data_IF_444374692093
#
_entry.id   IF_444374692093
#
_cell.length_a   1.000
_cell.length_b   1.000
_cell.length_c   1.000
_cell.angle_alpha   90.00
_cell.angle_beta   90.00
_cell.angle_gamma   90.00
#
_symmetry.space_group_name_H-M   'P 1'
#
loop_
_entity.id
_entity.type
_entity.pdbx_description
1 polymer ?
#
# COMPACT_ATOMS: atom_id res chain seq x y z
N UNK A 1 -5.15 11.24 3.83
CA UNK A 1 -4.65 9.84 3.83
C UNK A 1 -3.97 10.03 2.78
N UNK A 2 -2.80 8.81 3.35
CA UNK A 2 -1.77 7.97 2.20
C UNK A 2 -2.51 6.46 1.89
N UNK A 3 -1.33 6.42 0.66
CA UNK A 3 -1.73 4.70 0.49
C UNK A 3 0.27 4.64 0.41
N UNK A 4 0.65 3.74 0.80
CA UNK A 4 1.97 3.20 0.78
C UNK A 4 2.11 1.91 0.19
N UNK A 5 2.87 1.74 -1.28
CA UNK A 5 2.71 0.37 -2.00
C UNK A 5 4.46 0.36 -1.60
N UNK A 6 4.30 -1.12 -1.43
CA UNK A 6 5.55 -2.14 -1.19
C UNK A 6 5.71 -2.91 -2.93
N UNK A 7 6.56 -1.99 -3.98
CA UNK A 7 6.42 -3.17 -5.20
C UNK A 7 7.52 -3.69 -5.28
N UNK A 8 7.11 -5.36 -5.22
CA UNK A 8 8.07 -6.50 -4.99
C UNK A 8 8.73 -7.24 -6.58
N UNK A 9 9.42 -7.23 -7.07
CA UNK A 9 9.86 -8.04 -8.12
C UNK A 9 10.05 -9.24 -7.38
N UNK A 10 8.92 -10.49 -7.32
CA UNK A 10 9.40 -11.57 -7.35
C UNK A 10 9.60 -12.36 -8.59
N UNK A 11 11.02 -13.46 -7.63
CA UNK A 11 11.63 -14.31 -8.88
C UNK A 11 10.48 -15.42 -9.22
N UNK A 12 10.67 -15.96 -10.50
CA UNK A 12 9.66 -17.09 -10.99
C UNK A 12 10.23 -18.23 -9.97
N UNK A 13 8.56 -18.88 -9.58
CA UNK A 13 9.10 -20.09 -8.85
C UNK A 13 8.75 -19.28 -7.19
N UNK A 14 8.89 -18.16 -6.81
CA UNK A 14 9.19 -18.25 -5.33
C UNK A 14 7.91 -18.04 -5.01
N UNK A 15 6.75 -17.13 -6.14
CA UNK A 15 5.33 -16.72 -5.50
C UNK A 15 4.33 -17.42 -4.37
N UNK A 16 4.22 -18.63 -4.87
CA UNK A 16 3.86 -19.69 -3.44
C UNK A 16 4.62 -19.76 -2.09
N UNK A 17 5.62 -19.43 -1.97
CA UNK A 17 6.44 -19.03 -0.91
C UNK A 17 6.28 -17.56 -0.02
N UNK A 18 6.39 -16.82 -1.34
CA UNK A 18 6.00 -15.58 -1.03
C UNK A 18 4.84 -14.83 -0.54
N UNK A 19 3.77 -15.57 -1.43
CA UNK A 19 2.32 -15.28 -0.61
C UNK A 19 1.95 -15.76 1.20
N UNK A 20 2.69 -17.51 0.98
CA UNK A 20 2.36 -17.85 2.29
C UNK A 20 3.00 -17.02 3.30
N UNK A 21 4.49 -16.31 3.05
CA UNK A 21 5.08 -15.73 4.17
C UNK A 21 3.96 -14.01 4.31
N UNK A 22 3.40 -13.63 3.77
CA UNK A 22 1.99 -12.28 3.65
C UNK A 22 0.88 -12.89 4.47
N UNK A 23 0.41 -14.22 3.97
CA UNK A 23 -0.67 -14.64 5.19
C UNK A 23 -0.52 -14.90 6.58
N UNK A 24 0.44 -15.34 6.97
CA UNK A 24 1.05 -15.38 8.18
C UNK A 24 1.11 -14.32 9.00
N UNK A 25 1.69 -12.86 8.58
CA UNK A 25 1.56 -11.58 9.19
C UNK A 25 0.79 -10.46 8.87
N UNK A 26 0.05 -11.17 8.14
CA UNK A 26 -0.86 -9.38 7.29
C UNK A 26 -1.82 -8.83 9.09
N UNK A 27 -2.13 -9.53 10.04
CA UNK A 27 -2.78 -8.92 10.86
C UNK A 27 -2.14 -8.26 11.86
N UNK A 28 -0.46 -8.40 11.70
CA UNK A 28 0.48 -6.94 12.71
C UNK A 28 -0.15 -5.75 12.71
N UNK A 29 -0.24 -5.50 11.79
CA UNK A 29 -0.47 -4.13 11.52
C UNK A 29 -2.24 -3.35 11.98
N UNK A 30 -3.15 -3.97 11.84
CA UNK A 30 -4.14 -3.65 12.43
C UNK A 30 -4.25 -3.28 13.60
N UNK A 31 -3.65 -3.27 14.40
CA UNK A 31 -3.75 -2.15 16.06
C UNK A 31 -2.87 -0.72 16.24
N UNK A 32 -2.66 -0.60 14.39
CA UNK A 32 -1.39 0.32 14.68
C UNK A 32 -2.53 1.69 14.39
N UNK A 33 -2.53 3.01 15.18
CA UNK A 33 -3.21 4.16 15.00
C UNK A 33 -3.08 4.74 13.86
N UNK A 34 -4.31 5.21 13.45
CA UNK A 34 -4.28 5.53 12.15
C UNK A 34 -4.37 4.92 10.67
N UNK A 35 -4.15 2.91 11.04
CA UNK A 35 -4.24 2.05 9.99
C UNK A 35 -5.94 2.26 9.68
N UNK A 36 -5.96 2.07 8.35
CA UNK A 36 -6.98 1.63 7.37
C UNK A 36 -6.96 0.63 6.92
N UNK A 37 -6.43 -0.03 6.10
CA UNK A 37 -6.32 -1.22 6.01
C UNK A 37 -5.13 -1.70 4.62
N UNK A 38 -4.99 -3.34 4.72
CA UNK A 38 -4.13 -3.41 4.20
C UNK A 38 -4.59 -4.42 3.00
N UNK A 39 -3.30 -4.59 2.04
CA UNK A 39 -3.72 -4.96 0.58
C UNK A 39 -2.58 -5.58 -0.07
N UNK A 40 -2.53 -6.84 -0.34
CA UNK A 40 -1.48 -7.41 -1.15
C UNK A 40 -2.38 -7.97 -2.46
N UNK A 41 -1.77 -7.42 -3.45
CA UNK A 41 -2.23 -7.25 -4.94
C UNK A 41 -1.16 -8.30 -5.79
N UNK A 42 -1.30 -9.33 -6.31
CA UNK A 42 -0.40 -10.26 -7.11
C UNK A 42 -0.47 -10.21 -8.92
N UNK A 43 0.42 -9.95 -8.89
CA UNK A 43 0.48 -9.16 -10.27
C UNK A 43 0.01 -9.74 -11.64
N UNK A 44 -0.76 -9.63 -12.29
CA UNK A 44 -1.18 -9.50 -14.03
C UNK A 44 -1.25 -9.14 -14.84
N UNK A 45 0.50 -9.15 -15.56
CA UNK A 45 0.41 -8.20 -16.76
C UNK A 45 -0.65 -8.54 -18.01
N UNK A 46 -0.98 -7.59 -18.66
CA UNK A 46 -1.88 -7.37 -19.47
C UNK A 46 -1.68 -6.29 -20.65
N UNK A 47 -1.84 -6.85 -21.88
CA UNK A 47 -1.67 -5.94 -22.96
C UNK A 47 -3.17 -5.28 -23.64
N UNK A 48 -3.44 -4.51 -24.13
CA UNK A 48 -4.68 -3.94 -24.63
C UNK A 48 -4.09 -3.82 -26.17
N UNK A 49 -5.18 -4.27 -26.86
CA UNK A 49 -4.76 -4.12 -28.27
C UNK A 49 -5.74 -3.00 -28.44
N UNK A 50 -5.57 -1.63 -29.40
CA UNK A 50 -5.84 -0.53 -29.35
C UNK A 50 -6.74 -0.40 -30.40
N UNK A 51 -6.42 -1.40 -31.32
CA UNK A 51 -7.25 -1.37 -32.83
C UNK A 51 -8.81 -2.32 -32.15
N UNK A 52 -8.33 -3.03 -31.97
CA UNK A 52 -9.57 -4.41 -31.13
C UNK A 52 -10.19 -4.31 -29.94
N UNK A 53 -9.36 -3.10 -29.51
CA UNK A 53 -9.82 -3.11 -27.66
C UNK A 53 -9.69 -4.46 -27.04
N UNK A 54 -9.46 -5.50 -27.35
CA UNK A 54 -9.05 -6.93 -26.77
C UNK A 54 -8.09 -6.52 -25.80
N UNK A 55 -7.94 -7.37 -24.41
CA UNK A 55 -7.08 -7.61 -23.45
C UNK A 55 -6.51 -9.00 -23.27
N UNK A 56 -5.46 -9.08 -23.61
CA UNK A 56 -4.20 -10.59 -23.92
C UNK A 56 -3.39 -10.62 -22.48
N UNK A 57 -2.89 -11.67 -22.09
CA UNK A 57 -1.67 -11.53 -21.20
C UNK A 57 -0.37 -11.45 -22.10
N UNK A 58 0.49 -10.65 -20.87
CA UNK A 58 1.61 -9.78 -21.69
C UNK A 58 2.80 -10.59 -20.68
N UNK A 59 3.19 -11.77 -21.14
CA UNK A 59 4.31 -12.55 -20.42
C UNK A 59 5.64 -11.28 -20.85
N UNK A 60 5.80 -10.60 -21.59
CA UNK A 60 7.20 -10.12 -21.74
C UNK A 60 7.21 -8.59 -20.80
N UNK A 61 6.52 -8.53 -19.96
CA UNK A 61 6.13 -7.50 -18.99
C UNK A 61 6.22 -7.93 -17.70
N UNK A 62 7.28 -7.67 -16.94
CA UNK A 62 7.68 -7.67 -15.66
C UNK A 62 6.37 -7.30 -14.92
N UNK A 63 6.02 -8.25 -13.94
CA UNK A 63 5.15 -7.82 -13.12
C UNK A 63 5.68 -7.82 -11.89
N UNK A 64 5.07 -7.17 -10.92
CA UNK A 64 5.22 -6.87 -9.40
C UNK A 64 4.31 -7.02 -8.11
N UNK A 65 4.45 -7.82 -7.54
CA UNK A 65 3.61 -7.86 -6.11
C UNK A 65 3.55 -6.77 -5.54
N UNK A 66 2.15 -6.13 -5.13
CA UNK A 66 2.07 -4.85 -4.41
C UNK A 66 1.47 -5.16 -3.26
N UNK A 67 2.34 -4.60 -1.89
CA UNK A 67 1.88 -4.68 -0.84
C UNK A 67 1.40 -3.07 -0.43
N UNK A 68 0.38 -3.09 -0.01
CA UNK A 68 -0.65 -1.56 -0.18
C UNK A 68 -0.95 -1.59 1.62
N UNK A 69 -0.80 -0.64 1.87
CA UNK A 69 -1.23 -0.18 3.15
C UNK A 69 -2.03 1.37 3.28
N UNK A 70 -2.85 1.34 3.76
CA UNK A 70 -4.44 2.87 3.83
C UNK A 70 -3.63 3.04 5.50
N UNK A 71 -3.25 4.71 5.33
CA UNK A 71 -2.95 5.06 6.84
C UNK A 71 -3.79 6.83 6.84
N UNK A 72 -4.31 6.86 7.50
CA UNK A 72 -5.34 8.16 7.90
C UNK A 72 -4.06 9.67 7.55
N UNK A 73 -2.85 9.33 8.00
CA UNK A 73 -1.70 10.32 7.86
C UNK A 73 -0.37 9.61 7.66
N UNK A 74 0.56 10.35 7.01
CA UNK A 74 1.90 10.40 6.94
C UNK A 74 3.13 9.52 8.22
N UNK A 75 2.54 10.80 9.37
CA UNK A 75 2.26 10.39 10.83
C UNK A 75 2.28 9.02 11.38
N UNK A 76 1.08 8.69 11.32
CA UNK A 76 0.67 7.59 11.50
C UNK A 76 1.69 5.96 10.79
N UNK A 77 1.82 6.38 9.64
CA UNK A 77 2.84 5.77 9.23
C UNK A 77 4.24 5.46 9.51
N UNK A 78 4.88 6.87 9.97
CA UNK A 78 5.74 6.96 10.36
C UNK A 78 6.43 6.52 11.58
N UNK A 79 4.93 6.68 12.45
CA UNK A 79 5.30 6.33 13.88
C UNK A 79 5.14 4.74 14.09
N UNK A 80 4.43 3.94 12.92
CA UNK A 80 4.39 2.49 12.70
C UNK A 80 5.20 2.27 12.60
N UNK A 81 6.18 2.81 11.30
CA UNK A 81 7.83 2.42 10.92
C UNK A 81 8.82 2.12 12.36
N UNK A 82 8.30 2.65 13.44
CA UNK A 82 9.01 2.98 14.46
C UNK A 82 8.61 1.70 15.56
N UNK A 83 7.46 0.98 15.47
CA UNK A 83 6.97 0.43 16.70
C UNK A 83 7.69 -0.86 16.40
N UNK A 84 7.38 -1.92 18.09
CA UNK A 84 8.17 -2.93 17.74
C UNK A 84 7.34 -4.31 17.08
N UNK A 85 5.85 -3.90 17.15
CA UNK A 85 5.09 -4.63 15.87
C UNK A 85 5.30 -4.91 14.17
N UNK A 86 6.09 -3.55 14.20
CA UNK A 86 6.88 -3.53 12.72
C UNK A 86 8.22 -4.37 12.60
N UNK A 87 9.08 -4.28 14.26
CA UNK A 87 9.84 -4.89 13.92
C UNK A 87 9.86 -6.48 14.21
N UNK A 88 9.07 -6.82 14.57
CA UNK A 88 8.19 -8.24 14.74
C UNK A 88 7.61 -8.91 12.98
N UNK A 89 6.93 -7.92 12.56
CA UNK A 89 6.75 -8.35 11.67
C UNK A 89 7.47 -8.41 10.35
N UNK A 90 8.61 -7.88 10.38
CA UNK A 90 10.06 -7.38 9.38
C UNK A 90 11.28 -8.68 10.03
N UNK A 91 11.16 -9.24 11.35
CA UNK A 91 12.32 -9.75 11.45
C UNK A 91 12.55 -10.90 11.13
N UNK A 92 11.28 -11.92 10.52
CA UNK A 92 12.19 -12.97 9.31
C UNK A 92 11.99 -12.71 8.25
N UNK A 93 13.22 -11.75 8.04
CA UNK A 93 14.09 -11.26 6.61
C UNK A 93 13.44 -12.69 5.58
N UNK A 94 13.15 -12.39 4.05
CA UNK A 94 13.27 -13.30 3.23
C UNK A 94 14.44 -13.70 2.64
N UNK A 95 14.76 -14.64 2.09
CA UNK A 95 15.71 -15.12 1.26
C UNK A 95 16.53 -14.62 0.46
N UNK A 96 17.45 -13.96 -0.32
CA UNK A 96 17.74 -13.01 -1.05
C UNK A 96 16.98 -13.21 -2.50
N UNK A 97 17.44 -14.47 -2.86
CA UNK A 97 16.83 -15.13 -4.20
C UNK A 97 15.15 -15.67 -4.32
N UNK A 98 14.75 -14.76 -3.57
CA UNK A 98 13.14 -14.97 -3.40
C UNK A 98 12.69 -13.50 -4.35
N UNK A 99 13.49 -12.55 -4.52
CA UNK A 99 13.86 -11.40 -5.55
C UNK A 99 14.25 -11.49 -6.64
N UNK A 100 13.72 -11.03 -7.29
CA UNK A 100 14.46 -11.25 -8.95
C UNK A 100 14.93 -9.07 -9.14
N UNK A 101 14.85 -8.45 -8.19
CA UNK A 101 15.31 -6.79 -7.31
C UNK A 101 15.21 -6.14 -6.41
N UNK A 102 15.78 -5.04 -6.49
CA UNK A 102 15.15 -4.04 -5.50
C UNK A 102 13.56 -4.49 -5.21
N UNK A 103 13.30 -3.91 -3.56
CA UNK A 103 11.81 -3.39 -3.77
C UNK A 103 11.70 -1.87 -3.97
N UNK A 104 10.74 -1.59 -4.35
CA UNK A 104 10.63 -0.05 -4.87
C UNK A 104 9.51 0.48 -3.63
N UNK A 105 9.71 1.31 -2.99
CA UNK A 105 8.41 2.05 -2.08
C UNK A 105 8.26 3.02 -2.63
N UNK A 106 6.57 3.38 -2.93
CA UNK A 106 5.76 4.62 -2.88
C UNK A 106 4.67 4.73 -2.68
N UNK A 107 4.52 6.36 -2.06
CA UNK A 107 3.59 6.76 -1.17
C UNK A 107 2.89 8.15 -1.74
N UNK A 108 1.90 7.94 -1.84
CA UNK A 108 0.40 8.89 -2.68
C UNK A 108 -0.01 9.15 -1.55
N UNK A 109 -0.25 10.69 -1.72
CA UNK A 109 -1.90 10.93 -1.04
C UNK A 109 -2.50 10.65 -1.60
N UNK A 110 -3.92 10.49 -0.92
CA UNK A 110 -5.27 10.16 -1.47
C UNK A 110 -6.27 11.45 -1.97
N UNK A 111 -5.95 12.13 -3.21
CA UNK A 111 -6.56 13.64 -3.03
C UNK A 111 -8.28 13.82 -3.40
N UNK A 112 -8.54 12.26 -4.12
CA UNK A 112 -9.84 11.99 -4.53
C UNK A 112 -10.70 10.79 -4.47
N UNK A 113 -11.52 10.52 -3.58
CA UNK A 113 -12.45 8.95 -3.36
C UNK A 113 -13.76 8.90 -3.69
N UNK A 114 -14.11 7.69 -4.30
CA UNK A 114 -15.83 7.84 -4.19
C UNK A 114 -16.22 6.80 -3.06
N UNK A 115 -15.42 6.50 -2.46
CA UNK A 115 -15.52 5.52 -1.40
C UNK A 115 -15.50 6.35 0.36
N UNK A 116 -14.99 7.51 -0.27
CA UNK A 116 -14.86 8.01 1.23
C UNK A 116 -15.06 9.74 1.03
N UNK A 117 -15.38 10.35 1.75
CA UNK A 117 -15.14 12.10 1.54
C UNK A 117 -12.97 12.29 1.93
N UNK A 118 -12.68 12.61 1.04
CA UNK A 118 -10.79 13.32 1.35
C UNK A 118 -11.25 14.65 1.75
N UNK A 119 -10.93 15.25 3.11
CA UNK A 119 -10.90 16.46 3.95
C UNK A 119 -9.63 17.18 2.69
N UNK A 120 -9.98 18.44 2.38
CA UNK A 120 -9.44 19.20 1.54
C UNK A 120 -8.70 20.24 2.56
N UNK A 121 -7.20 19.32 3.09
CA UNK A 121 -6.57 19.80 3.56
C UNK A 121 -5.81 21.56 3.19
N UNK A 122 -6.40 22.08 1.55
CA UNK A 122 -5.87 23.20 1.46
C UNK A 122 -7.54 24.41 1.97
N UNK A 123 -8.30 23.85 2.30
CA UNK A 123 -9.14 25.01 3.02
C UNK A 123 -8.68 25.65 4.22
N UNK A 124 -8.64 26.32 4.61
CA UNK A 124 -8.31 26.99 5.85
C UNK A 124 -9.45 26.97 6.54
N UNK A 125 -9.02 26.39 7.54
CA UNK A 125 -9.65 26.21 9.23
C UNK A 125 -11.48 27.36 8.87
N UNK A 126 -12.14 27.26 8.62
CA UNK A 126 -13.27 28.21 8.90
C UNK A 126 -13.24 28.93 10.39
N UNK A 127 -12.98 29.95 10.32
CA UNK A 127 -12.98 30.69 11.90
C UNK A 127 -13.96 30.29 12.74
N UNK A 128 -13.71 29.93 13.82
CA UNK A 128 -14.52 29.86 14.99
C UNK A 128 -15.27 30.94 15.47
N UNK A 129 -16.48 30.92 14.89
CA UNK A 129 -17.61 32.09 15.30
C UNK A 129 -18.19 32.20 16.37
N UNK A 130 -17.22 33.09 16.85
CA UNK A 130 -17.38 33.94 18.33
C UNK A 130 -18.65 34.31 18.61
N UNK A 131 -19.89 33.04 18.50
CA UNK A 131 -21.10 33.83 19.29
C UNK A 131 -21.23 34.12 20.68
N UNK A 132 -21.10 35.42 21.08
CA UNK A 132 -20.69 36.45 22.27
C UNK A 132 -22.66 36.38 22.10
N UNK A 133 -23.26 35.97 23.27
CA UNK A 133 -24.64 36.56 23.58
C UNK A 133 -24.32 37.81 24.06
N UNK A 134 -25.77 38.51 24.00
CA UNK A 134 -26.31 39.80 24.61
C UNK A 134 -26.61 39.12 25.89
#
# INVERSE_FOLDING_TARGET
MIVVTNRIPVAEGHEADFEDRFKKRVHLVDKAPGFVRNEVHRPKPMKLDHATGAWSPDPDTQGFYEVKTWWQSMDDFVAWTKSPAFAEAHKNRAPKEMFAGPNKLEIHEIFLSTDFEVEDGSKPAAEAELSSPP
#
